data_IF_103854806667
#
_entry.id   IF_103854806667
#
_cell.length_a   1.000
_cell.length_b   1.000
_cell.length_c   1.000
_cell.angle_alpha   90.00
_cell.angle_beta   90.00
_cell.angle_gamma   90.00
#
_symmetry.space_group_name_H-M   'P 1'
#
loop_
_entity.id
_entity.type
_entity.pdbx_description
1 polymer ?
#
# COMPACT_ATOMS: atom_id res chain seq x y z
N UNK A 1 -8.21 19.18 -24.84
CA UNK A 1 -6.93 18.64 -24.80
C UNK A 1 -6.30 17.05 -24.71
N UNK A 2 -6.37 16.70 -25.32
CA UNK A 2 -6.16 15.37 -25.14
C UNK A 2 -4.28 14.75 -24.61
N UNK A 3 -4.74 13.91 -23.52
CA UNK A 3 -3.54 13.62 -22.57
C UNK A 3 -3.19 11.69 -23.04
N UNK A 4 -1.86 11.27 -22.59
CA UNK A 4 -1.30 9.64 -22.73
C UNK A 4 -1.78 9.27 -21.74
N UNK A 5 -3.15 8.58 -21.34
CA UNK A 5 -2.29 7.52 -19.97
C UNK A 5 -1.00 6.17 -20.12
N UNK A 6 -0.67 6.44 -19.14
CA UNK A 6 0.30 5.60 -18.39
C UNK A 6 -0.48 3.80 -19.26
N UNK A 7 -1.08 3.71 -19.69
CA UNK A 7 -1.84 2.45 -20.66
C UNK A 7 -1.91 3.04 -22.23
N UNK A 8 -1.22 3.99 -22.67
CA UNK A 8 -1.06 4.18 -23.70
C UNK A 8 -2.52 4.96 -24.14
N UNK A 9 -3.42 4.86 -23.72
CA UNK A 9 -4.65 5.38 -23.92
C UNK A 9 -4.55 6.94 -24.25
N UNK A 10 -5.11 7.00 -25.21
CA UNK A 10 -5.46 9.15 -25.32
C UNK A 10 -6.83 9.31 -24.90
N UNK A 11 -6.77 10.11 -23.94
CA UNK A 11 -8.24 10.59 -23.07
C UNK A 11 -7.82 12.11 -22.92
N UNK A 12 -9.30 12.55 -22.70
CA UNK A 12 -9.52 14.37 -22.52
C UNK A 12 -9.18 14.70 -21.00
N UNK A 13 -7.97 15.47 -20.94
CA UNK A 13 -8.06 15.94 -19.85
C UNK A 13 -8.91 16.52 -18.99
N UNK A 14 -8.74 15.65 -17.86
CA UNK A 14 -10.20 16.26 -16.99
C UNK A 14 -9.04 16.40 -15.41
N UNK A 15 -9.55 17.96 -15.44
CA UNK A 15 -8.95 19.06 -14.22
C UNK A 15 -9.60 18.45 -12.57
N UNK A 16 -10.67 18.48 -13.39
CA UNK A 16 -11.56 17.87 -11.86
C UNK A 16 -11.10 16.75 -11.03
N UNK A 17 -10.68 15.63 -11.95
CA UNK A 17 -9.84 14.36 -11.36
C UNK A 17 -8.36 14.65 -10.90
N UNK A 18 -7.87 15.74 -11.36
CA UNK A 18 -6.55 16.40 -10.77
C UNK A 18 -6.43 17.18 -9.82
N UNK A 19 -7.86 17.60 -9.24
CA UNK A 19 -8.14 18.51 -8.32
C UNK A 19 -8.47 17.30 -7.28
N UNK A 20 -9.64 16.48 -7.47
CA UNK A 20 -9.79 15.76 -6.82
C UNK A 20 -8.63 15.15 -5.80
N UNK A 21 -7.37 14.36 -6.73
CA UNK A 21 -6.50 13.76 -6.56
C UNK A 21 -5.49 14.52 -5.63
N UNK A 22 -5.10 16.07 -5.60
CA UNK A 22 -4.91 16.93 -4.78
C UNK A 22 -5.55 17.12 -3.69
N UNK A 23 -6.61 17.45 -3.46
CA UNK A 23 -7.88 17.35 -2.22
C UNK A 23 -7.58 16.27 -1.31
N UNK A 24 -7.33 15.12 -2.29
CA UNK A 24 -6.90 13.78 -1.46
C UNK A 24 -5.97 13.40 -0.64
N UNK A 25 -4.73 14.34 -0.92
CA UNK A 25 -3.40 14.31 -0.24
C UNK A 25 -3.18 15.04 0.86
N UNK A 26 -4.63 15.81 1.33
CA UNK A 26 -5.18 16.49 2.81
C UNK A 26 -4.47 18.15 2.13
N UNK A 27 -4.13 18.48 1.37
CA UNK A 27 -3.59 20.14 0.91
C UNK A 27 -5.12 20.62 0.44
N UNK A 28 -5.00 22.15 1.54
CA UNK A 28 -6.06 22.64 1.30
C UNK A 28 -6.43 23.56 0.11
N UNK A 29 -7.82 23.98 -0.16
CA UNK A 29 -8.45 24.32 -1.49
C UNK A 29 -7.42 25.13 -2.13
N UNK A 30 -7.30 26.12 -1.30
CA UNK A 30 -5.95 27.18 -1.44
C UNK A 30 -4.86 27.09 -2.70
N UNK A 31 -4.05 26.04 -2.17
CA UNK A 31 -2.73 24.76 -2.75
C UNK A 31 -3.22 24.51 -3.58
N UNK A 32 -4.33 23.72 -3.29
CA UNK A 32 -4.76 22.93 -4.50
C UNK A 32 -5.10 24.22 -6.28
N UNK A 33 -6.16 24.58 -5.62
CA UNK A 33 -5.90 25.98 -6.82
C UNK A 33 -4.73 26.54 -7.37
N UNK A 34 -3.91 26.78 -6.92
CA UNK A 34 -2.41 27.64 -7.43
C UNK A 34 -2.01 26.29 -7.54
N UNK A 35 -1.61 25.50 -7.32
CA UNK A 35 -1.38 24.53 -7.87
C UNK A 35 -1.97 23.71 -9.26
N UNK A 36 -3.18 24.07 -9.26
CA UNK A 36 -3.84 23.71 -10.79
C UNK A 36 -3.65 24.66 -11.76
N UNK A 37 -3.25 26.49 -11.35
CA UNK A 37 -3.04 26.91 -11.97
C UNK A 37 -1.81 26.66 -12.99
N UNK A 38 -1.11 26.46 -11.87
CA UNK A 38 0.53 26.68 -12.44
C UNK A 38 1.18 24.88 -13.40
N UNK A 39 -0.11 24.34 -13.22
CA UNK A 39 -0.16 22.84 -14.08
C UNK A 39 -1.08 23.55 -15.35
N UNK A 40 -1.88 24.36 -15.06
CA UNK A 40 -2.34 24.27 -16.76
C UNK A 40 -1.78 25.36 -17.57
N UNK A 41 -1.03 26.03 -16.90
CA UNK A 41 0.65 26.41 -17.88
C UNK A 41 1.44 25.49 -18.40
N UNK A 42 1.56 25.14 -18.11
CA UNK A 42 2.64 23.93 -18.51
C UNK A 42 2.12 22.50 -19.21
N UNK A 43 0.77 22.61 -19.15
CA UNK A 43 -0.02 21.25 -20.09
C UNK A 43 -0.22 21.63 -21.41
N UNK A 44 -0.14 20.28 -22.42
CA UNK A 44 -0.27 20.75 -23.68
C UNK A 44 -0.97 19.19 -24.33
N UNK A 45 -1.01 19.37 -25.33
CA UNK A 45 -1.81 18.20 -26.25
C UNK A 45 -0.54 16.87 -26.17
N UNK A 46 -1.30 15.73 -25.78
CA UNK A 46 0.11 14.94 -25.92
C UNK A 46 0.44 14.87 -24.26
N UNK A 47 0.46 15.41 -23.57
CA UNK A 47 1.20 15.33 -22.59
C UNK A 47 0.56 13.93 -21.62
N UNK A 48 2.26 13.31 -21.27
CA UNK A 48 1.24 12.34 -20.18
C UNK A 48 0.76 12.36 -18.65
N UNK A 49 0.22 11.26 -18.89
CA UNK A 49 -0.66 11.60 -17.37
C UNK A 49 0.48 11.01 -16.12
N UNK A 50 1.61 10.43 -16.45
CA UNK A 50 2.79 10.62 -15.81
C UNK A 50 3.39 11.42 -15.60
N UNK A 51 3.87 12.72 -16.57
CA UNK A 51 4.26 13.95 -15.95
C UNK A 51 3.23 14.88 -15.49
N UNK A 52 1.81 14.74 -16.07
CA UNK A 52 0.75 15.58 -14.75
C UNK A 52 1.01 15.62 -13.76
N UNK A 53 1.05 14.11 -13.27
CA UNK A 53 1.54 13.73 -12.01
C UNK A 53 2.77 14.03 -11.49
N UNK A 54 4.38 14.13 -12.14
CA UNK A 54 5.43 14.41 -11.72
C UNK A 54 5.14 16.20 -11.16
N UNK A 55 4.69 16.45 -12.02
CA UNK A 55 4.14 18.61 -11.49
C UNK A 55 3.95 18.63 -10.59
N UNK A 56 2.63 17.77 -10.47
CA UNK A 56 1.78 18.07 -9.34
C UNK A 56 2.44 17.37 -8.00
N UNK A 57 3.26 16.58 -7.87
CA UNK A 57 3.91 16.01 -6.51
C UNK A 57 5.37 17.13 -6.57
N UNK A 58 5.71 17.84 -7.72
CA UNK A 58 6.95 18.74 -7.46
C UNK A 58 6.41 19.62 -6.32
N UNK A 59 4.98 20.08 -7.30
CA UNK A 59 4.74 21.49 -7.06
C UNK A 59 4.22 21.33 -5.50
N UNK A 60 3.38 20.37 -5.22
CA UNK A 60 2.87 19.79 -3.67
C UNK A 60 3.99 19.64 -2.52
N UNK A 61 5.44 19.05 -2.69
CA UNK A 61 6.18 18.68 -2.30
C UNK A 61 7.02 20.33 -1.52
N UNK A 62 6.72 21.29 -2.67
CA UNK A 62 7.37 22.36 -2.14
C UNK A 62 6.58 23.24 -1.78
N UNK A 63 5.43 23.15 -1.10
CA UNK A 63 4.67 23.17 -0.11
C UNK A 63 4.81 22.62 1.05
N UNK A 64 4.11 21.28 1.03
CA UNK A 64 4.29 20.56 2.09
C UNK A 64 4.79 18.76 1.83
N UNK A 65 5.68 18.36 2.46
CA UNK A 65 6.29 16.77 2.14
C UNK A 65 5.52 16.17 2.40
N UNK A 66 4.68 15.97 3.92
CA UNK A 66 3.43 15.31 4.21
C UNK A 66 2.18 15.12 3.09
N UNK A 67 1.95 16.45 2.72
CA UNK A 67 0.82 16.17 1.45
C UNK A 67 1.61 15.59 0.36
N UNK A 68 2.24 15.93 0.26
CA UNK A 68 3.68 15.13 -1.11
C UNK A 68 3.61 13.56 -0.68
N UNK A 69 3.97 13.00 0.56
CA UNK A 69 3.89 11.83 0.94
C UNK A 69 2.38 11.15 0.25
N UNK A 70 1.61 11.94 1.36
CA UNK A 70 -0.12 11.22 1.15
C UNK A 70 0.00 10.91 -0.32
N UNK A 71 -0.02 12.23 -1.49
CA UNK A 71 0.06 12.25 -2.61
C UNK A 71 0.40 10.92 -3.70
N UNK A 72 1.47 10.33 -3.06
CA UNK A 72 2.44 9.32 -3.43
C UNK A 72 2.58 8.41 -2.87
N UNK A 73 1.47 8.05 -2.24
CA UNK A 73 1.38 6.89 -1.39
C UNK A 73 0.80 5.62 -2.14
N UNK A 74 0.11 5.76 -3.75
CA UNK A 74 0.22 4.36 -4.35
C UNK A 74 1.71 3.96 -4.88
N UNK A 75 2.53 5.01 -5.38
CA UNK A 75 3.85 4.38 -5.47
C UNK A 75 4.62 4.08 -4.40
N UNK A 76 4.44 4.62 -3.50
CA UNK A 76 4.64 4.11 -2.04
C UNK A 76 5.00 2.65 -1.99
N UNK A 77 3.56 2.30 -1.58
CA UNK A 77 3.35 0.63 -1.95
C UNK A 77 4.19 0.23 -2.97
N UNK A 78 4.75 0.91 -4.23
CA UNK A 78 4.79 0.18 -5.07
C UNK A 78 6.17 -0.05 -4.95
N UNK A 79 7.05 0.72 -4.05
CA UNK A 79 7.97 0.49 -3.80
C UNK A 79 8.33 -0.10 -2.42
N UNK A 80 7.25 -1.15 -2.06
CA UNK A 80 7.95 -2.05 -1.35
C UNK A 80 8.49 -4.15 -1.74
N UNK A 81 9.22 -3.91 -3.03
CA UNK A 81 9.57 -4.56 -3.61
C UNK A 81 9.71 -4.37 -5.19
N UNK A 82 10.54 -5.42 -5.27
CA UNK A 82 10.09 -6.34 -6.63
C UNK A 82 9.83 -7.49 -5.97
N UNK A 83 10.21 -7.84 -5.12
CA UNK A 83 9.77 -9.13 -4.05
C UNK A 83 8.53 -9.07 -3.42
N UNK A 84 8.23 -8.57 -2.80
CA UNK A 84 7.27 -8.83 -2.32
C UNK A 84 6.90 -9.09 -0.88
N UNK A 85 8.11 -9.45 -0.51
CA UNK A 85 8.46 -9.57 1.17
C UNK A 85 7.94 -8.46 1.52
N UNK A 86 8.41 -7.28 1.59
CA UNK A 86 7.99 -5.84 2.08
C UNK A 86 6.45 -5.72 2.26
N UNK A 87 6.07 -5.88 1.23
CA UNK A 87 4.19 -5.63 1.27
C UNK A 87 3.75 -6.71 2.19
N UNK A 88 4.15 -8.16 2.20
CA UNK A 88 3.45 -9.20 2.91
C UNK A 88 4.05 -8.74 4.37
N UNK A 89 5.01 -8.07 4.64
CA UNK A 89 5.07 -7.23 6.39
C UNK A 89 4.49 -6.22 6.64
N UNK A 90 4.15 -5.13 5.57
CA UNK A 90 3.05 -4.19 5.09
C UNK A 90 1.85 -4.45 5.71
N UNK A 91 1.41 -5.18 5.05
CA UNK A 91 0.15 -6.01 5.34
C UNK A 91 0.22 -6.75 6.51
N UNK A 92 0.41 -7.36 6.79
CA UNK A 92 0.67 -8.01 8.63
C UNK A 92 0.53 -6.97 9.48
N UNK A 93 1.95 -5.56 9.30
CA UNK A 93 1.55 -4.58 10.10
C UNK A 93 -0.19 -3.46 10.02
N UNK A 94 -0.44 -3.76 9.07
CA UNK A 94 -2.18 -3.19 8.75
C UNK A 94 -2.88 -3.61 9.58
N UNK A 95 -2.85 -5.33 9.65
CA UNK A 95 -4.04 -6.16 10.48
C UNK A 95 -3.47 -6.10 11.95
N UNK A 96 -1.76 -6.15 12.22
CA UNK A 96 -1.54 -6.21 13.70
C UNK A 96 -2.21 -3.97 13.95
N UNK A 97 -2.26 -2.99 13.49
CA UNK A 97 -3.05 -2.29 14.03
C UNK A 97 -4.27 -2.15 13.60
N UNK A 98 -5.19 -3.45 13.41
CA UNK A 98 -6.55 -3.36 13.84
C UNK A 98 -7.04 -4.13 14.91
N UNK A 99 -5.73 -4.58 15.25
CA UNK A 99 -6.33 -5.45 16.86
C UNK A 99 -6.25 -7.25 16.22
N UNK A 100 -5.30 -7.61 15.33
CA UNK A 100 -4.96 -8.93 15.00
C UNK A 100 -3.62 -9.69 15.85
N UNK A 101 -4.03 -10.66 15.71
CA UNK A 101 -2.40 -11.70 16.35
C UNK A 101 -2.25 -11.81 14.89
N UNK A 102 -0.85 -12.12 14.65
CA UNK A 102 0.18 -11.62 13.29
C UNK A 102 0.80 -12.39 13.20
N UNK A 103 0.97 -13.46 12.42
CA UNK A 103 2.18 -14.43 11.56
C UNK A 103 2.94 -14.14 10.28
N UNK A 104 3.94 -14.31 10.10
CA UNK A 104 4.06 -14.15 8.48
C UNK A 104 4.98 -15.62 7.94
N UNK A 105 5.32 -15.68 6.70
CA UNK A 105 6.28 -16.31 6.17
C UNK A 105 5.97 -17.79 7.20
N UNK A 106 4.42 -18.92 6.81
CA UNK A 106 4.79 -19.54 7.70
C UNK A 106 4.13 -20.89 6.29
N UNK A 107 5.48 -21.85 6.92
CA UNK A 107 5.06 -23.29 5.54
C UNK A 107 3.89 -24.00 6.35
N UNK A 108 2.90 -24.39 5.58
CA UNK A 108 2.01 -25.08 6.56
C UNK A 108 1.69 -26.54 5.52
N UNK A 109 1.40 -27.37 6.28
CA UNK A 109 0.71 -28.65 5.62
C UNK A 109 -0.18 -28.76 5.59
N UNK A 110 -0.61 -28.85 4.12
CA UNK A 110 -2.29 -29.23 3.14
C UNK A 110 -2.34 -30.73 3.40
N UNK A 111 -3.61 -30.89 2.96
CA UNK A 111 -3.96 -32.53 3.13
C UNK A 111 -2.75 -33.13 1.70
N UNK A 112 -2.62 -32.16 0.75
CA UNK A 112 -1.76 -32.79 -0.43
C UNK A 112 -0.60 -32.26 -0.39
N UNK A 113 -0.29 -30.88 -0.25
CA UNK A 113 1.01 -30.10 0.04
C UNK A 113 1.16 -29.29 0.92
N UNK A 114 2.53 -28.94 0.80
CA UNK A 114 3.33 -27.94 1.68
C UNK A 114 2.81 -26.38 1.34
N UNK A 115 2.23 -25.69 2.25
CA UNK A 115 1.86 -24.26 1.38
C UNK A 115 2.32 -23.18 2.12
N UNK A 116 3.54 -21.95 1.33
CA UNK A 116 3.71 -20.93 1.96
C UNK A 116 2.65 -20.06 2.25
N UNK A 117 2.15 -19.28 3.43
CA UNK A 117 1.73 -18.81 3.39
C UNK A 117 1.92 -16.84 4.15
N UNK A 118 1.63 -16.52 3.02
CA UNK A 118 2.29 -14.81 3.41
C UNK A 118 2.21 -14.28 4.74
N UNK A 119 0.49 -14.28 5.37
CA UNK A 119 0.74 -13.85 6.50
C UNK A 119 -0.70 -15.00 7.23
N UNK A 120 -0.83 -15.10 8.38
CA UNK A 120 -2.00 -15.51 8.89
C UNK A 120 -2.08 -14.88 10.18
N UNK A 121 -3.86 -14.59 10.40
CA UNK A 121 -4.21 -13.33 10.84
C UNK A 121 -5.00 -13.88 12.30
N UNK A 122 -5.31 -13.61 13.49
CA UNK A 122 -6.02 -14.42 14.28
C UNK A 122 -6.84 -13.00 15.40
N UNK A 123 -7.86 -13.06 15.10
CA UNK A 123 -9.37 -11.78 15.90
C UNK A 123 -10.54 -12.45 16.09
N UNK A 124 -11.14 -12.60 17.49
CA UNK A 124 -12.16 -13.42 18.02
C UNK A 124 -12.26 -14.60 17.70
N UNK A 125 -11.34 -15.37 17.66
CA UNK A 125 -11.02 -16.92 17.37
C UNK A 125 -11.42 -17.33 15.89
N UNK A 126 -11.38 -16.52 14.94
CA UNK A 126 -10.81 -16.35 13.51
C UNK A 126 -9.49 -16.50 13.33
N UNK A 127 -9.02 -17.71 12.49
CA UNK A 127 -7.92 -17.63 12.06
C UNK A 127 -8.23 -17.66 10.48
N UNK A 128 -7.26 -16.84 9.53
CA UNK A 128 -7.24 -16.35 8.63
C UNK A 128 -6.08 -15.97 7.61
N UNK A 129 -5.95 -17.21 6.48
CA UNK A 129 -4.69 -17.07 5.60
C UNK A 129 -4.88 -15.65 5.19
N UNK A 130 -3.72 -14.63 4.67
CA UNK A 130 -3.86 -13.96 3.56
C UNK A 130 -2.84 -13.76 2.83
N UNK A 131 -2.98 -14.01 1.90
CA UNK A 131 -2.37 -14.29 0.81
C UNK A 131 -2.00 -12.75 -0.77
N UNK A 132 -1.17 -12.11 -0.07
CA UNK A 132 -0.32 -11.34 -0.58
C UNK A 132 0.02 -11.40 -2.61
N UNK A 133 -0.81 -10.75 -2.93
CA UNK A 133 -0.37 -10.52 -4.80
C UNK A 133 0.27 -9.40 -5.23
N UNK A 134 1.58 -8.89 -5.17
CA UNK A 134 2.21 -8.32 -5.15
C UNK A 134 2.28 -7.29 -6.78
N UNK A 135 2.41 -6.86 -7.37
CA UNK A 135 2.70 -6.66 -8.72
C UNK A 135 3.52 -5.15 -8.57
N UNK A 136 4.84 -5.30 -9.21
CA UNK A 136 5.84 -4.22 -9.50
C UNK A 136 5.56 -2.78 -10.30
N UNK A 137 4.36 -3.33 -11.46
CA UNK A 137 4.00 -2.10 -12.39
C UNK A 137 2.36 -2.01 -12.15
N UNK A 138 1.61 -1.20 -12.20
CA UNK A 138 0.23 -0.53 -12.21
C UNK A 138 -0.52 -1.03 -13.25
N UNK A 139 0.14 -1.59 -14.01
CA UNK A 139 -0.64 -2.43 -15.80
C UNK A 139 -1.43 -3.33 -15.32
N UNK A 140 -0.92 -4.53 -13.81
CA UNK A 140 -1.19 -6.02 -14.14
C UNK A 140 -2.32 -6.10 -13.04
N UNK A 141 -3.64 -5.79 -13.83
CA UNK A 141 -4.55 -6.10 -12.39
C UNK A 141 -4.40 -7.59 -12.23
N UNK A 142 -5.15 -8.41 -11.38
CA UNK A 142 -5.03 -9.99 -10.11
C UNK A 142 -6.82 -10.32 -11.38
N UNK A 143 -6.04 -11.16 -12.17
CA UNK A 143 -7.62 -11.89 -12.82
C UNK A 143 -7.89 -12.99 -11.47
N UNK A 144 -9.06 -13.67 -12.84
CA UNK A 144 -9.98 -14.53 -12.06
C UNK A 144 -9.09 -15.63 -11.78
N UNK A 145 -7.48 -16.24 -12.29
CA UNK A 145 -6.77 -17.05 -12.39
C UNK A 145 -6.45 -16.85 -10.61
N UNK A 146 -6.13 -15.71 -10.08
CA UNK A 146 -5.22 -15.53 -8.60
C UNK A 146 -6.28 -15.85 -8.02
N UNK A 147 -7.57 -15.77 -7.23
CA UNK A 147 -8.56 -15.97 -6.59
C UNK A 147 -8.77 -17.89 -6.66
N UNK A 148 -8.89 -18.31 -7.96
CA UNK A 148 -8.88 -19.71 -8.44
C UNK A 148 -8.11 -20.75 -7.61
N UNK A 149 -6.79 -19.91 -8.25
CA UNK A 149 -5.59 -21.05 -6.95
C UNK A 149 -5.41 -20.87 -5.84
N UNK A 150 -5.80 -19.49 -5.18
CA UNK A 150 -5.96 -19.22 -3.72
C UNK A 150 -7.15 -20.10 -3.50
N UNK A 151 -7.78 -20.33 -3.79
CA UNK A 151 -9.19 -21.10 -3.21
C UNK A 151 -8.80 -22.56 -3.27
N UNK A 152 -7.97 -22.99 -3.71
CA UNK A 152 -7.05 -24.19 -4.01
C UNK A 152 -6.19 -24.72 -3.10
N UNK A 153 -5.84 -23.40 -2.70
CA UNK A 153 -4.91 -23.66 -1.73
C UNK A 153 -5.02 -23.91 -0.13
N UNK A 154 -6.03 -22.48 0.28
CA UNK A 154 -7.12 -22.70 1.26
C UNK A 154 -7.88 -23.98 1.55
N UNK A 155 -8.71 -24.31 0.64
CA UNK A 155 -9.09 -25.66 0.48
C UNK A 155 -8.15 -27.17 0.99
N UNK A 156 -6.96 -26.64 0.95
CA UNK A 156 -5.91 -28.00 1.12
C UNK A 156 -5.95 -27.69 2.24
N UNK A 157 -5.62 -26.70 2.92
CA UNK A 157 -5.37 -26.13 4.55
C UNK A 157 -6.69 -26.22 5.22
N UNK A 158 -7.82 -25.61 5.09
CA UNK A 158 -8.58 -25.59 5.90
C UNK A 158 -9.07 -26.56 6.67
N UNK A 159 -9.03 -28.00 6.29
CA UNK A 159 -9.55 -29.21 7.14
C UNK A 159 -8.45 -29.68 8.10
N UNK A 160 -7.74 -28.75 8.60
CA UNK A 160 -6.47 -29.69 9.25
C UNK A 160 -6.08 -28.58 10.16
N UNK A 161 -5.63 -29.25 11.65
CA UNK A 161 -5.21 -28.48 12.66
C UNK A 161 -3.94 -27.95 12.16
N UNK A 162 -3.26 -27.24 12.86
CA UNK A 162 -2.16 -25.87 12.49
C UNK A 162 -1.54 -25.87 13.76
N UNK A 163 -0.34 -25.42 13.97
CA UNK A 163 0.48 -24.94 14.63
C UNK A 163 0.77 -23.47 14.92
N UNK A 164 0.02 -22.72 14.99
CA UNK A 164 0.55 -20.99 14.36
C UNK A 164 0.16 -20.45 15.55
N UNK A 165 -0.92 -20.40 16.30
CA UNK A 165 -1.03 -18.97 17.68
C UNK A 165 -1.45 -19.96 18.64
N UNK A 166 -2.02 -21.38 18.73
CA UNK A 166 -2.17 -22.74 19.35
C UNK A 166 -1.76 -23.69 18.87
N UNK A 167 -1.90 -24.85 19.61
CA UNK A 167 -1.34 -25.91 19.39
C UNK A 167 -3.04 -26.53 17.98
N UNK A 168 -4.06 -26.03 18.15
CA UNK A 168 -4.93 -26.63 17.71
C UNK A 168 -6.02 -25.11 16.44
N UNK A 169 -4.85 -24.69 15.69
CA UNK A 169 -5.41 -23.55 15.07
C UNK A 169 -6.33 -24.46 13.78
N UNK A 170 -7.56 -24.05 13.69
CA UNK A 170 -7.77 -24.43 12.29
C UNK A 170 -8.19 -22.95 11.30
N UNK A 171 -7.84 -23.29 10.40
CA UNK A 171 -8.23 -21.54 8.88
C UNK A 171 -9.50 -21.52 8.80
N UNK A 172 -10.28 -20.50 8.78
CA UNK A 172 -11.44 -20.11 8.85
C UNK A 172 -11.72 -19.82 7.42
N UNK A 173 -11.17 -18.60 7.13
CA UNK A 173 -11.15 -17.80 5.92
C UNK A 173 -9.60 -17.62 5.53
N UNK A 174 -10.27 -16.38 3.71
CA UNK A 174 -8.99 -16.33 3.25
C UNK A 174 -8.84 -15.54 2.33
N UNK A 175 -8.07 -14.34 2.89
CA UNK A 175 -7.90 -13.26 2.17
C UNK A 175 -7.16 -13.07 1.18
N UNK A 176 -7.46 -11.84 -0.09
CA UNK A 176 -6.42 -12.03 -1.01
C UNK A 176 -6.20 -10.39 -1.01
N UNK A 177 -4.63 -9.83 -0.80
CA UNK A 177 -4.27 -8.91 -0.63
C UNK A 177 -3.59 -8.41 -1.89
N UNK A 178 -3.95 -7.12 -2.64
CA UNK A 178 -3.14 -6.63 -3.90
C UNK A 178 -2.50 -5.12 -3.43
N UNK A 179 -1.56 -4.97 -4.11
CA UNK A 179 -1.16 -3.33 -4.13
C UNK A 179 -1.53 -2.79 -5.16
N UNK A 180 -2.21 -3.73 -6.31
CA UNK A 180 -3.02 -2.91 -7.38
C UNK A 180 -4.55 -2.92 -7.35
N UNK A 181 -5.00 -3.77 -8.50
CA UNK A 181 -6.69 -3.85 -8.43
C UNK A 181 -6.97 -5.43 -9.03
N UNK A 182 -8.30 -5.72 -9.04
CA UNK A 182 -8.86 -7.31 -9.06
C UNK A 182 -9.81 -6.92 -10.84
N UNK A 183 -9.94 -7.51 -11.32
CA UNK A 183 -10.89 -7.17 -12.86
C UNK A 183 -12.44 -7.69 -11.99
N UNK A 184 -13.20 -7.87 -12.57
CA UNK A 184 -14.85 -7.50 -12.85
C UNK A 184 -14.87 -9.35 -12.71
N UNK A 185 -14.17 -10.19 -13.02
CA UNK A 185 -14.46 -11.75 -12.87
C UNK A 185 -13.76 -11.99 -11.69
N UNK A 186 -12.37 -11.67 -11.26
CA UNK A 186 -11.71 -11.97 -9.92
C UNK A 186 -12.79 -11.75 -8.39
N UNK A 187 -13.34 -11.02 -8.73
CA UNK A 187 -14.38 -10.36 -7.87
C UNK A 187 -14.99 -10.96 -7.65
N UNK A 188 -16.01 -11.22 -8.88
CA UNK A 188 -17.37 -11.83 -8.89
C UNK A 188 -17.04 -13.38 -8.17
N UNK A 189 -16.18 -13.91 -8.78
CA UNK A 189 -15.88 -15.63 -8.54
C UNK A 189 -15.22 -15.79 -6.54
N UNK A 190 -14.35 -14.58 -6.42
CA UNK A 190 -14.13 -14.54 -4.79
C UNK A 190 -15.49 -14.46 -4.14
N UNK A 191 -16.01 -12.87 -4.43
CA UNK A 191 -17.35 -13.02 -3.57
C UNK A 191 -18.39 -14.04 -3.25
N UNK A 192 -18.50 -14.55 -4.69
CA UNK A 192 -19.32 -16.27 -4.82
C UNK A 192 -18.62 -17.58 -3.88
N UNK A 193 -17.57 -17.24 -3.69
CA UNK A 193 -16.63 -18.61 -3.01
C UNK A 193 -15.91 -18.50 -1.81
N UNK A 194 -16.43 -17.15 -1.23
CA UNK A 194 -16.38 -16.46 0.36
C UNK A 194 -14.94 -15.92 0.28
N UNK A 195 -14.14 -16.02 -0.41
CA UNK A 195 -13.03 -15.21 -0.45
C UNK A 195 -13.15 -13.34 -0.12
N UNK A 196 -12.18 -13.20 0.94
CA UNK A 196 -11.78 -11.73 1.14
C UNK A 196 -10.95 -11.07 -0.07
N UNK A 197 -11.04 -9.67 -0.17
CA UNK A 197 -10.66 -9.13 -1.28
C UNK A 197 -10.02 -8.04 -0.32
N UNK A 198 -8.68 -7.42 -0.51
CA UNK A 198 -8.60 -5.76 -0.73
C UNK A 198 -7.45 -5.63 -1.27
N UNK A 199 -7.94 -4.22 -1.50
CA UNK A 199 -6.48 -3.65 -2.52
C UNK A 199 -7.19 -2.01 -2.66
N UNK A 200 -5.74 -1.42 -3.23
CA UNK A 200 -5.95 -0.01 -3.53
C UNK A 200 -7.40 0.22 -3.25
N UNK A 201 -8.44 0.35 -3.95
CA UNK A 201 -9.52 1.01 -3.79
C UNK A 201 -10.81 -0.01 -3.27
N UNK A 202 -10.79 -1.24 -2.91
CA UNK A 202 -11.50 -2.14 -3.15
C UNK A 202 -11.55 -3.11 -1.12
N UNK A 203 -12.07 -3.33 -0.86
CA UNK A 203 -13.68 -2.48 -0.73
C UNK A 203 -13.97 -0.88 -0.41
N UNK A 204 -14.94 -0.45 -1.21
CA UNK A 204 -15.15 0.94 -1.16
C UNK A 204 -14.63 1.32 -0.09
N UNK A 205 -15.37 0.89 1.36
CA UNK A 205 -15.54 1.43 2.76
C UNK A 205 -14.45 0.84 3.48
N UNK A 206 -13.18 0.18 2.98
CA UNK A 206 -12.51 -0.19 3.87
C UNK A 206 -11.33 -0.93 2.85
N UNK A 207 -10.95 -0.13 1.65
CA UNK A 207 -10.13 -0.19 0.82
C UNK A 207 -8.63 -0.06 2.09
N UNK A 208 -7.64 -0.68 0.97
CA UNK A 208 -6.18 -0.44 1.73
C UNK A 208 -5.48 1.28 1.57
N UNK A 209 -6.00 1.86 0.92
CA UNK A 209 -6.39 3.27 0.61
C UNK A 209 -6.57 4.01 2.11
N UNK A 210 -7.98 3.55 2.27
CA UNK A 210 -8.87 4.17 3.46
C UNK A 210 -7.94 3.74 4.72
N UNK A 211 -7.86 2.52 4.98
CA UNK A 211 -7.20 1.83 5.43
C UNK A 211 -6.11 2.22 6.20
N UNK A 212 -5.08 3.01 5.47
CA UNK A 212 -3.58 3.75 5.80
C UNK A 212 -4.23 5.21 6.16
N UNK A 213 -4.78 5.75 5.51
CA UNK A 213 -5.31 7.13 5.70
C UNK A 213 -6.05 7.62 7.25
N UNK A 214 -6.66 6.46 7.85
CA UNK A 214 -7.57 6.67 8.82
C UNK A 214 -6.72 6.06 10.09
N UNK A 215 -5.77 4.87 9.68
CA UNK A 215 -5.08 4.38 10.43
C UNK A 215 -4.04 5.26 10.67
N UNK A 216 -3.48 6.40 9.79
CA UNK A 216 -2.23 6.72 9.48
C UNK A 216 -1.03 5.53 9.16
N UNK A 217 -1.33 4.82 8.95
CA UNK A 217 -0.07 3.83 8.50
C UNK A 217 0.20 3.65 7.00
N UNK A 218 1.08 4.85 7.14
CA UNK A 218 1.75 5.44 5.93
C UNK A 218 3.15 4.35 5.69
N UNK A 219 3.42 3.88 4.54
CA UNK A 219 4.70 3.14 4.58
C UNK A 219 6.36 4.16 4.32
N UNK A 220 6.79 3.21 5.20
CA UNK A 220 8.08 4.80 5.09
C UNK A 220 8.31 5.07 3.85
N UNK A 221 8.35 4.25 2.44
CA UNK A 221 8.83 4.72 1.65
C UNK A 221 8.17 5.85 1.01
N UNK A 222 7.38 6.27 1.65
CA UNK A 222 6.47 7.68 1.19
C UNK A 222 6.63 8.98 1.55
N UNK A 223 8.14 8.68 2.63
CA UNK A 223 8.43 9.66 2.77
C UNK A 223 9.79 10.10 1.81
N UNK A 224 9.49 11.86 1.95
CA UNK A 224 10.32 12.25 0.83
C UNK A 224 11.32 12.69 0.87
N UNK A 225 11.50 13.45 2.31
CA UNK A 225 13.00 13.54 2.79
C UNK A 225 13.91 12.92 3.02
N UNK A 226 13.66 11.26 2.50
CA UNK A 226 14.53 9.97 2.46
C UNK A 226 14.30 9.64 1.02
N UNK A 227 16.22 9.65 0.29
CA UNK A 227 16.25 8.85 -0.41
C UNK A 227 15.75 8.03 -0.40
N UNK A 228 16.04 6.46 -2.34
CA UNK A 228 15.45 5.79 -2.24
C UNK A 228 16.36 4.52 -1.26
N UNK A 229 18.08 4.56 -1.28
CA UNK A 229 19.01 3.87 -1.00
C UNK A 229 18.31 3.90 0.65
N UNK A 230 18.06 5.17 1.30
CA UNK A 230 18.18 5.37 3.01
C UNK A 230 16.32 4.27 2.83
N UNK A 231 15.67 4.96 2.23
CA UNK A 231 14.05 3.31 2.36
C UNK A 231 14.38 2.30 2.26
N UNK A 232 15.29 1.94 1.22
CA UNK A 232 15.61 0.69 1.24
C UNK A 232 16.60 0.12 2.43
N UNK A 233 17.58 0.25 3.28
CA UNK A 233 17.97 0.74 4.52
C UNK A 233 17.07 -0.04 5.48
N UNK A 234 16.15 1.25 5.63
CA UNK A 234 15.07 1.21 6.76
C UNK A 234 14.32 -0.05 6.37
N UNK A 235 13.91 -0.48 5.53
CA UNK A 235 13.17 -1.89 5.34
C UNK A 235 14.24 -2.77 5.90
N UNK A 236 15.04 -3.16 5.09
CA UNK A 236 16.16 -3.90 5.81
C UNK A 236 16.26 -4.23 7.34
N UNK A 237 16.46 -3.23 7.71
CA UNK A 237 16.16 -2.90 9.83
C UNK A 237 14.68 -3.22 9.77
N UNK A 238 13.48 -3.68 9.14
CA UNK A 238 12.17 -4.02 9.28
C UNK A 238 11.66 -2.48 9.97
N UNK A 239 12.07 -1.56 9.66
CA UNK A 239 11.23 -0.33 9.57
C UNK A 239 10.46 -0.18 8.66
N UNK A 240 8.92 -0.45 8.73
CA UNK A 240 8.07 -0.41 7.42
C UNK A 240 7.08 0.49 7.56
N UNK A 241 6.74 0.79 8.16
CA UNK A 241 5.69 2.04 8.62
C UNK A 241 6.48 3.62 9.12
N UNK A 242 5.98 4.87 8.73
CA UNK A 242 6.53 6.01 9.08
C UNK A 242 6.84 5.96 10.21
N UNK A 243 5.59 6.06 10.89
CA UNK A 243 5.17 6.10 12.40
C UNK A 243 6.34 5.27 13.48
N UNK A 244 6.96 4.52 12.32
CA UNK A 244 7.80 3.52 13.76
C UNK A 244 9.09 3.92 13.40
N UNK A 245 9.56 5.07 12.59
CA UNK A 245 10.59 6.10 12.58
C UNK A 245 10.64 7.21 14.04
N UNK A 246 9.52 8.02 14.02
CA UNK A 246 9.19 8.38 15.21
C UNK A 246 9.04 7.89 16.91
N UNK A 247 9.18 5.99 16.74
CA UNK A 247 9.85 6.01 18.19
C UNK A 247 10.80 5.39 18.13
N UNK A 248 11.45 5.12 17.10
CA UNK A 248 12.94 4.37 17.25
C UNK A 248 13.82 5.68 16.35
N UNK A 249 14.18 6.79 16.64
CA UNK A 249 14.85 7.83 15.94
C UNK A 249 16.50 7.40 15.61
N UNK A 250 17.28 6.67 16.21
CA UNK A 250 18.20 6.36 16.37
C UNK A 250 18.73 5.54 15.00
N UNK A 251 17.65 4.99 14.18
CA UNK A 251 17.80 3.87 13.04
C UNK A 251 18.15 5.15 11.75
N UNK A 252 17.82 6.44 12.14
CA UNK A 252 18.48 7.35 11.15
C UNK A 252 19.65 7.63 11.21
N UNK A 253 20.46 7.68 12.22
CA UNK A 253 21.80 7.57 12.76
C UNK A 253 22.47 6.48 11.84
N UNK A 254 21.79 5.85 12.00
CA UNK A 254 22.65 4.43 12.18
C UNK A 254 22.37 3.82 10.59
N UNK A 255 21.71 3.88 9.56
CA UNK A 255 21.82 4.02 8.24
C UNK A 255 22.51 5.30 7.49
N UNK A 256 23.01 6.82 8.24
CA UNK A 256 23.96 7.63 8.06
C UNK A 256 23.12 8.67 7.82
N UNK A 257 21.76 9.28 8.16
CA UNK A 257 21.49 10.65 7.80
C UNK A 257 22.46 11.54 8.85
N UNK A 258 22.35 12.81 8.06
CA UNK A 258 22.85 13.51 9.47
C UNK A 258 21.74 14.58 10.11
N UNK A 259 22.01 15.07 11.49
CA UNK A 259 21.43 15.27 12.62
C UNK A 259 20.61 16.49 11.70
N UNK A 260 20.68 17.51 11.14
CA UNK A 260 19.89 18.20 9.90
C UNK A 260 18.57 17.49 9.24
N UNK A 261 19.11 16.50 8.79
CA UNK A 261 18.53 16.15 7.89
C UNK A 261 17.31 15.22 9.08
N UNK A 262 17.63 14.40 9.96
CA UNK A 262 16.93 13.33 10.96
C UNK A 262 15.87 14.41 11.47
N UNK A 263 15.77 15.50 11.77
CA UNK A 263 14.81 16.29 12.26
C UNK A 263 14.00 17.03 11.01
N UNK A 264 13.91 16.78 10.09
CA UNK A 264 13.38 17.01 8.25
C UNK A 264 12.29 15.91 8.69
N UNK A 265 13.07 14.61 8.64
CA UNK A 265 12.51 13.36 8.15
C UNK A 265 11.27 12.99 9.82
N UNK A 266 11.97 13.46 10.79
CA UNK A 266 10.70 13.33 11.95
C UNK A 266 9.68 14.64 11.80
N UNK A 267 10.22 15.69 11.56
CA UNK A 267 8.98 16.91 10.75
C UNK A 267 8.21 15.91 9.86
N UNK A 268 8.52 15.24 8.58
CA UNK A 268 7.59 14.97 7.71
C UNK A 268 6.58 14.09 8.45
N UNK A 269 7.31 12.79 8.95
CA UNK A 269 6.52 12.01 9.60
C UNK A 269 5.90 11.79 10.69
N UNK A 270 5.97 12.85 11.24
CA UNK A 270 4.89 13.58 12.73
C UNK A 270 3.53 14.16 12.05
N UNK A 271 4.38 15.00 10.98
CA UNK A 271 2.57 15.75 10.12
C UNK A 271 1.71 15.22 9.23
N UNK A 272 2.80 13.96 8.91
CA UNK A 272 2.00 12.67 8.17
C UNK A 272 1.01 11.97 8.95
N UNK A 273 1.82 11.64 10.21
CA UNK A 273 0.87 10.42 11.03
C UNK A 273 0.06 11.24 11.91
N UNK A 274 0.16 13.24 12.09
CA UNK A 274 -0.69 13.77 13.13
C UNK A 274 -0.14 13.79 14.24
N UNK A 275 1.16 13.36 14.41
CA UNK A 275 1.71 13.17 16.35
C UNK A 275 1.95 14.74 16.53
N UNK A 276 1.63 16.04 15.44
CA UNK A 276 1.59 17.43 15.79
C UNK A 276 0.33 18.29 15.00
#
# INVERSE_FOLDING_TARGET
MKIVKHSGNIVDFNRDKLKSSLLKSGANKHVVEDILQEIDKQIYEGISTKKIYKLAFGLLKKVSNANAARYNLKTAIQMLGPAGFFFEKYIARLFLSEGYLVQTNLLLSGKCVGHEVDVVINKNDYIEMVECKFHPKSETNSDVKVPMYILSRFNDLKDKNHIIFTRKDIISGCWIVTNNRFTGDAMAFAHCSGLQLLSWDYPEKSSLRKTIDEGQLYPVTCLTSLTLAEKDKLLVQDIILAKEIINNVSVLEEIGISPIRIKNVIKEASELCKYI
#
